data_IF_631297306194
#
_entry.id   IF_631297306194
#
_cell.length_a   1.000
_cell.length_b   1.000
_cell.length_c   1.000
_cell.angle_alpha   90.00
_cell.angle_beta   90.00
_cell.angle_gamma   90.00
#
_symmetry.space_group_name_H-M   'P 1'
#
loop_
_entity.id
_entity.type
_entity.pdbx_description
1 polymer ?
#
# COMPACT_ATOMS: atom_id res chain seq x y z
N UNK A 1 -14.15 8.25 -4.66
CA UNK A 1 -14.17 7.11 -3.91
C UNK A 1 -13.78 5.99 -4.12
N UNK A 2 -12.69 5.43 -3.99
CA UNK A 2 -12.53 3.44 -3.98
C UNK A 2 -12.98 2.93 -3.19
N UNK A 3 -13.47 1.47 -3.21
CA UNK A 3 -13.29 1.17 -1.89
C UNK A 3 -12.54 -0.24 -2.14
N UNK A 4 -11.53 -0.06 -1.19
CA UNK A 4 -10.38 -1.08 -1.21
C UNK A 4 -10.41 -2.66 -0.16
N UNK A 5 -10.05 -3.32 -0.43
CA UNK A 5 -10.20 -4.40 0.70
C UNK A 5 -8.99 -5.41 0.72
N UNK A 6 -8.41 -5.37 1.94
CA UNK A 6 -7.08 -5.83 2.61
C UNK A 6 -7.40 -7.20 3.24
N UNK A 7 -6.21 -7.98 2.82
CA UNK A 7 -6.19 -9.38 3.42
C UNK A 7 -5.91 -10.62 2.84
N UNK A 8 -5.35 -11.28 3.16
CA UNK A 8 -5.03 -12.81 2.38
C UNK A 8 -5.85 -13.32 1.80
N UNK A 9 -5.11 -13.67 0.52
CA UNK A 9 -6.28 -14.07 -0.27
C UNK A 9 -6.55 -15.59 -0.59
N UNK A 10 -4.94 -16.24 0.56
CA UNK A 10 -5.57 -17.80 0.93
C UNK A 10 -6.43 -18.55 1.49
N UNK A 11 -6.71 -16.92 2.52
CA UNK A 11 -8.09 -16.89 3.39
C UNK A 11 -9.57 -16.86 2.97
N UNK A 12 -10.19 -16.48 3.28
CA UNK A 12 -11.78 -16.17 3.09
C UNK A 12 -11.68 -14.87 2.40
N UNK A 13 -10.54 -14.10 2.17
CA UNK A 13 -11.02 -12.70 1.42
C UNK A 13 -11.13 -13.06 0.04
N UNK A 14 -10.89 -14.11 -0.70
CA UNK A 14 -11.40 -14.16 -2.17
C UNK A 14 -12.89 -15.02 -2.16
N UNK A 15 -13.70 -15.31 -2.08
CA UNK A 15 -15.28 -16.21 -1.09
C UNK A 15 -15.85 -14.81 -1.28
N UNK A 16 -15.32 -13.61 -0.29
CA UNK A 16 -16.12 -12.23 -0.06
C UNK A 16 -15.86 -11.62 -1.22
N UNK A 17 -14.96 -11.89 -1.99
CA UNK A 17 -14.49 -10.44 -2.92
C UNK A 17 -15.97 -11.62 -4.17
N UNK A 18 -15.87 -12.43 -4.27
CA UNK A 18 -17.43 -13.25 -5.26
C UNK A 18 -18.08 -12.81 -4.80
N UNK A 19 -18.72 -13.10 -3.71
CA UNK A 19 -19.97 -12.83 -3.09
C UNK A 19 -20.22 -11.04 -3.27
N UNK A 20 -19.41 -10.18 -3.01
CA UNK A 20 -19.64 -9.27 -3.25
C UNK A 20 -19.77 -8.52 -4.51
N UNK A 21 -18.92 -9.22 -5.27
CA UNK A 21 -18.97 -8.94 -6.97
C UNK A 21 -20.21 -9.32 -7.44
N UNK A 22 -20.79 -10.64 -6.91
CA UNK A 22 -21.88 -11.02 -7.61
C UNK A 22 -23.38 -10.45 -7.03
N UNK A 23 -23.13 -9.75 -6.27
CA UNK A 23 -24.64 -8.50 -5.59
C UNK A 23 -24.12 -6.90 -6.50
N UNK A 24 -22.95 -7.06 -7.19
CA UNK A 24 -23.18 -5.31 -7.89
C UNK A 24 -22.33 -5.17 -7.10
N UNK A 25 -21.37 -4.98 -5.70
CA UNK A 25 -20.87 -4.43 -4.61
C UNK A 25 -19.50 -4.92 -4.32
N UNK A 26 -18.88 -4.97 -5.84
CA UNK A 26 -17.59 -5.27 -5.78
C UNK A 26 -16.44 -4.46 -5.35
N UNK A 27 -15.80 -4.29 -4.33
CA UNK A 27 -14.66 -3.35 -4.59
C UNK A 27 -13.91 -3.16 -5.53
N UNK A 28 -13.56 -1.65 -6.31
CA UNK A 28 -12.51 -1.14 -6.98
C UNK A 28 -10.98 -1.48 -7.31
N UNK A 29 -10.62 -2.24 -5.86
CA UNK A 29 -9.41 -2.74 -5.98
C UNK A 29 -9.21 -3.58 -4.29
N UNK A 30 -8.52 -4.27 -4.25
CA UNK A 30 -8.10 -5.27 -3.48
C UNK A 30 -6.62 -5.35 -3.15
N UNK A 31 -6.43 -5.01 -1.73
CA UNK A 31 -4.79 -5.16 -1.57
C UNK A 31 -4.54 -6.71 -1.09
N UNK A 32 -3.62 -7.35 -1.86
CA UNK A 32 -3.32 -8.81 -1.07
C UNK A 32 -2.15 -8.70 -0.01
N UNK A 33 -2.04 -9.14 0.94
CA UNK A 33 -1.31 -9.32 2.35
C UNK A 33 -0.67 -11.23 2.79
N UNK A 34 0.14 -10.87 2.64
CA UNK A 34 0.42 -12.77 3.09
C UNK A 34 0.02 -12.99 4.63
N UNK A 35 -0.16 -12.32 5.44
CA UNK A 35 -0.50 -12.21 6.88
C UNK A 35 -1.18 -13.63 7.36
N UNK A 36 -0.70 -14.39 8.03
CA UNK A 36 -1.25 -15.63 9.05
C UNK A 36 -2.40 -15.10 9.83
N UNK A 37 -3.21 -15.91 10.54
CA UNK A 37 -3.76 -15.81 11.48
C UNK A 37 -3.48 -15.74 12.88
N UNK A 38 -2.70 -15.87 12.62
CA UNK A 38 -2.04 -15.86 13.99
C UNK A 38 -0.78 -14.66 14.25
N UNK A 39 -0.85 -13.36 13.04
CA UNK A 39 -0.08 -12.31 12.98
C UNK A 39 -1.11 -11.38 13.63
N UNK A 40 -0.43 -10.60 14.14
CA UNK A 40 -0.98 -9.38 15.13
C UNK A 40 -1.10 -8.35 14.26
N UNK A 41 -0.40 -8.14 12.94
CA UNK A 41 -0.34 -7.01 11.99
C UNK A 41 0.83 -7.48 10.97
N UNK A 42 0.21 -7.04 9.80
CA UNK A 42 1.35 -7.10 8.72
C UNK A 42 2.89 -6.60 9.03
N UNK A 43 3.96 -7.59 8.88
CA UNK A 43 5.13 -7.01 9.05
C UNK A 43 6.22 -7.55 8.04
N UNK A 44 5.52 -7.61 7.47
CA UNK A 44 6.49 -8.11 5.74
C UNK A 44 5.88 -8.75 4.71
N UNK A 45 6.49 -8.31 3.48
CA UNK A 45 5.66 -7.97 2.06
C UNK A 45 5.53 -9.12 1.30
N UNK A 46 5.00 -9.76 -0.11
CA UNK A 46 5.12 -10.67 -0.34
C UNK A 46 6.38 -10.97 -1.20
N UNK A 47 6.75 -12.06 -1.84
CA UNK A 47 8.47 -12.44 -2.13
C UNK A 47 8.47 -13.26 -3.57
N UNK A 48 9.19 -13.05 -4.31
CA UNK A 48 8.63 -13.71 -5.53
C UNK A 48 10.41 -13.99 -5.18
N UNK A 49 11.01 -15.10 -6.21
CA UNK A 49 9.51 -15.85 -6.92
C UNK A 49 8.61 -16.90 -6.13
N UNK A 50 8.93 -17.02 -4.82
CA UNK A 50 8.41 -17.95 -3.88
C UNK A 50 6.72 -18.03 -4.17
N UNK A 51 6.04 -16.99 -4.19
CA UNK A 51 4.98 -16.47 -4.01
C UNK A 51 4.20 -16.61 -5.06
N UNK A 52 5.07 -16.36 -6.42
CA UNK A 52 4.59 -16.41 -7.83
C UNK A 52 3.31 -17.56 -8.32
N UNK A 53 3.43 -18.49 -7.84
CA UNK A 53 2.37 -19.63 -8.89
C UNK A 53 1.35 -19.60 -8.01
N UNK A 54 1.27 -19.57 -6.21
CA UNK A 54 0.25 -19.25 -6.03
C UNK A 54 -0.49 -17.46 -6.23
N UNK A 55 -0.03 -16.81 -6.27
CA UNK A 55 -0.90 -15.38 -6.89
C UNK A 55 -1.24 -15.13 -7.99
N UNK A 56 -0.56 -15.83 -9.14
CA UNK A 56 -0.89 -15.25 -10.17
C UNK A 56 -2.27 -15.80 -10.38
N UNK A 57 -2.57 -16.64 -10.10
CA UNK A 57 -4.22 -17.53 -10.46
C UNK A 57 -5.70 -16.37 -9.65
N UNK A 58 -4.84 -16.33 -8.47
CA UNK A 58 -5.94 -15.46 -7.85
C UNK A 58 -6.49 -13.44 -8.02
N UNK A 59 -5.10 -13.09 -8.38
CA UNK A 59 -4.72 -12.00 -9.40
C UNK A 59 -5.75 -12.22 -10.74
N UNK A 60 -5.34 -13.11 -11.45
CA UNK A 60 -6.19 -13.46 -12.30
C UNK A 60 -7.55 -13.50 -12.35
N UNK A 61 -8.17 -14.29 -11.25
CA UNK A 61 -9.63 -14.04 -10.97
C UNK A 61 -10.14 -12.85 -10.88
N UNK A 62 -9.50 -12.03 -10.13
CA UNK A 62 -9.43 -10.50 -9.27
C UNK A 62 -10.06 -9.46 -10.64
N UNK A 63 -8.86 -9.75 -11.56
CA UNK A 63 -9.43 -9.36 -12.63
C UNK A 63 -10.20 -9.30 -13.78
N UNK A 64 -10.60 -10.69 -13.93
CA UNK A 64 -12.33 -11.15 -14.52
C UNK A 64 -13.04 -11.04 -13.49
N UNK A 65 -13.30 -10.57 -12.29
CA UNK A 65 -13.96 -9.98 -11.30
C UNK A 65 -13.92 -8.20 -11.77
N UNK A 66 -13.29 -7.15 -12.98
CA UNK A 66 -13.24 -5.93 -12.63
C UNK A 66 -12.63 -5.36 -11.66
N UNK A 67 -11.67 -5.92 -10.54
CA UNK A 67 -11.28 -5.98 -9.35
C UNK A 67 -9.76 -5.77 -9.54
N UNK A 68 -8.86 -4.13 -9.28
CA UNK A 68 -7.60 -3.84 -9.41
C UNK A 68 -7.22 -4.91 -7.94
N UNK A 69 -5.89 -5.60 -8.40
CA UNK A 69 -5.00 -6.04 -7.16
C UNK A 69 -3.49 -5.14 -7.26
N UNK A 70 -3.63 -4.71 -5.70
CA UNK A 70 -2.17 -4.19 -5.28
C UNK A 70 -1.63 -5.46 -4.51
N UNK A 71 -0.06 -5.70 -4.50
CA UNK A 71 0.05 -6.60 -3.85
C UNK A 71 0.95 -5.54 -2.63
N UNK A 72 1.10 -6.07 -1.53
CA UNK A 72 1.82 -5.54 0.09
C UNK A 72 3.27 -6.05 -0.22
N UNK A 73 4.30 -5.20 -0.29
CA UNK A 73 5.50 -5.39 -0.37
C UNK A 73 6.62 -4.61 0.04
N UNK A 74 7.43 -5.29 0.58
CA UNK A 74 8.41 -4.50 0.74
C UNK A 74 9.37 -3.67 0.06
N UNK A 75 10.40 -2.25 0.49
CA UNK A 75 10.62 -1.89 -0.72
C UNK A 75 12.00 -2.20 -1.26
N UNK A 76 12.10 -3.26 -1.71
CA UNK A 76 13.17 -3.85 -2.13
C UNK A 76 12.49 -3.71 -4.11
N UNK A 77 13.63 -2.73 -4.71
CA UNK A 77 13.73 -2.31 -6.35
C UNK A 77 13.27 -3.54 -7.10
N UNK A 78 14.44 -5.13 -6.67
CA UNK A 78 14.52 -6.10 -7.48
C UNK A 78 13.35 -6.90 -8.17
N UNK A 79 12.42 -6.82 -7.03
CA UNK A 79 11.11 -7.75 -6.26
C UNK A 79 10.22 -7.07 -7.54
N UNK A 80 10.13 -5.42 -8.05
CA UNK A 80 9.34 -5.01 -8.61
C UNK A 80 8.45 -5.58 -10.11
N UNK A 81 9.76 -6.17 -10.88
CA UNK A 81 9.39 -6.57 -12.20
C UNK A 81 8.43 -7.71 -11.85
N UNK A 82 8.67 -8.70 -10.81
CA UNK A 82 8.27 -10.29 -10.58
C UNK A 82 6.81 -9.45 -10.24
N UNK A 83 6.25 -8.55 -9.47
CA UNK A 83 5.10 -8.36 -8.75
C UNK A 83 4.39 -8.27 -10.18
N UNK A 84 4.73 -6.98 -11.68
CA UNK A 84 4.11 -6.94 -12.04
C UNK A 84 4.06 -7.96 -13.17
N UNK A 85 4.98 -9.16 -13.04
CA UNK A 85 5.05 -10.57 -14.13
C UNK A 85 3.64 -11.43 -13.78
N UNK A 86 3.35 -11.30 -12.40
CA UNK A 86 2.39 -12.12 -12.14
C UNK A 86 1.32 -11.35 -11.93
N UNK A 87 0.67 -10.04 -12.50
CA UNK A 87 -0.23 -9.75 -13.28
C UNK A 87 -0.73 -8.60 -11.90
N UNK A 88 -0.13 -8.14 -11.34
CA UNK A 88 -0.57 -7.27 -10.83
C UNK A 88 -0.45 -5.59 -11.04
N UNK A 89 -1.54 -4.97 -10.68
CA UNK A 89 -1.76 -3.55 -10.64
C UNK A 89 -1.13 -2.92 -10.38
N UNK A 90 -0.93 -2.89 -9.32
CA UNK A 90 -0.15 -2.03 -7.89
C UNK A 90 0.56 -3.11 -6.88
N UNK A 91 1.70 -2.12 -6.46
CA UNK A 91 2.05 -2.34 -5.29
C UNK A 91 1.84 -1.77 -4.00
N UNK A 92 1.59 -1.77 -2.83
CA UNK A 92 1.57 -0.79 -1.70
C UNK A 92 2.45 -1.17 -0.85
N UNK A 93 3.51 -0.59 -0.57
CA UNK A 93 5.08 -0.61 -0.14
C UNK A 93 4.50 -0.47 1.36
N UNK A 94 4.96 -0.98 2.23
CA UNK A 94 5.24 -1.76 3.79
C UNK A 94 6.65 -0.50 4.19
N UNK A 95 5.66 0.48 5.14
CA UNK A 95 6.19 1.57 5.60
C UNK A 95 6.66 1.54 6.78
N UNK A 96 6.19 0.56 7.97
CA UNK A 96 6.80 0.52 9.25
C UNK A 96 8.47 0.76 8.85
N UNK A 97 9.61 0.41 8.54
CA UNK A 97 11.07 0.61 8.47
C UNK A 97 11.03 2.29 8.31
N UNK A 98 10.38 2.65 7.60
CA UNK A 98 10.76 3.91 7.28
C UNK A 98 10.04 5.05 8.45
N UNK A 99 8.44 4.30 9.04
CA UNK A 99 8.25 5.23 10.47
C UNK A 99 8.92 4.85 11.62
N UNK A 100 9.59 3.78 11.43
CA UNK A 100 10.71 3.46 12.96
C UNK A 100 12.13 4.86 12.86
N UNK A 101 12.28 4.48 11.47
CA UNK A 101 13.59 5.38 11.31
C UNK A 101 12.87 7.32 11.39
N UNK A 102 11.85 7.53 11.10
CA UNK A 102 11.49 8.72 11.56
C UNK A 102 12.30 9.92 12.56
N UNK A 103 13.03 10.79 12.82
CA UNK A 103 13.20 11.55 13.18
C UNK A 103 14.69 11.33 14.10
N UNK A 104 15.51 9.80 12.94
CA UNK A 104 16.59 9.37 13.10
C UNK A 104 17.46 9.59 12.20
N UNK A 105 18.88 9.52 12.34
CA UNK A 105 19.70 9.57 11.01
C UNK A 105 19.74 8.62 9.84
N UNK A 106 19.05 7.72 10.10
CA UNK A 106 18.65 6.76 8.93
C UNK A 106 17.29 7.24 8.49
N UNK A 107 16.55 8.14 8.86
CA UNK A 107 15.40 8.67 8.09
C UNK A 107 15.65 8.86 6.32
N UNK A 108 16.62 9.41 6.25
CA UNK A 108 17.11 10.07 4.67
C UNK A 108 17.54 8.48 4.19
N UNK A 109 18.09 7.71 4.67
CA UNK A 109 18.64 6.54 4.16
C UNK A 109 17.22 5.18 3.50
N UNK A 110 16.53 5.20 4.31
CA UNK A 110 15.32 4.66 4.26
C UNK A 110 14.25 5.72 3.37
N UNK A 111 14.16 6.54 2.96
CA UNK A 111 13.44 7.55 2.36
C UNK A 111 13.71 6.98 0.63
N UNK A 112 15.30 7.32 0.57
CA UNK A 112 15.88 6.80 -0.63
C UNK A 112 16.04 5.45 -1.24
N UNK A 113 15.70 4.09 -0.16
CA UNK A 113 15.33 2.79 -0.23
C UNK A 113 14.22 2.60 -0.68
N UNK A 114 12.43 3.69 -0.23
CA UNK A 114 11.51 3.58 -0.92
C UNK A 114 11.19 4.17 -2.42
N UNK A 115 11.88 5.72 -2.87
CA UNK A 115 12.39 6.26 -3.82
C UNK A 115 12.39 5.00 -4.46
N UNK A 116 13.70 4.29 -4.58
CA UNK A 116 13.78 4.00 -5.59
C UNK A 116 13.25 2.65 -5.70
N UNK A 117 12.66 1.92 -4.87
CA UNK A 117 11.55 0.84 -4.97
C UNK A 117 10.45 0.85 -5.81
N UNK A 118 9.92 2.30 -5.35
CA UNK A 118 8.63 2.99 -6.00
C UNK A 118 9.09 3.16 -7.72
N UNK A 119 10.47 3.80 -8.07
CA UNK A 119 10.75 4.51 -9.22
C UNK A 119 10.98 2.60 -10.39
N UNK A 120 11.00 1.74 -9.14
CA UNK A 120 11.43 0.29 -9.97
C UNK A 120 10.16 -0.21 -10.26
N UNK A 121 8.98 0.18 -9.54
CA UNK A 121 6.92 -0.10 -9.83
C UNK A 121 6.82 0.28 -10.52
N UNK A 122 7.22 2.22 -10.83
CA UNK A 122 6.60 2.60 -12.00
C UNK A 122 7.51 1.93 -13.38
N UNK A 123 8.27 2.21 -13.33
CA UNK A 123 9.44 1.69 -14.53
C UNK A 123 9.01 -0.24 -14.91
N UNK A 124 8.41 -0.79 -14.21
CA UNK A 124 7.41 -1.78 -14.25
C UNK A 124 6.12 -1.65 -14.93
N UNK A 125 5.29 -0.54 -14.87
CA UNK A 125 3.80 -0.38 -14.92
C UNK A 125 3.09 -0.82 -14.18
N UNK A 126 3.71 -0.62 -13.31
CA UNK A 126 2.53 -0.73 -11.38
C UNK A 126 2.86 0.65 -11.21
N UNK A 127 1.36 0.94 -10.67
CA UNK A 127 1.41 1.89 -9.59
C UNK A 127 1.36 1.70 -8.58
N UNK A 128 1.86 2.63 -7.62
CA UNK A 128 2.39 2.90 -6.18
C UNK A 128 1.42 3.23 -5.67
N UNK A 129 1.25 2.36 -4.42
CA UNK A 129 0.55 2.64 -3.05
C UNK A 129 1.66 2.65 -1.82
N UNK A 130 1.21 2.91 -0.63
CA UNK A 130 1.78 2.94 1.03
C UNK A 130 0.90 3.22 1.72
N UNK A 131 1.52 1.88 2.84
CA UNK A 131 0.56 1.62 4.17
C UNK A 131 1.55 1.25 4.79
N UNK A 132 0.69 0.89 6.18
CA UNK A 132 1.48 1.13 7.57
C UNK A 132 2.55 1.96 8.37
N UNK A 133 1.84 1.99 9.25
CA UNK A 133 2.73 3.49 10.77
C UNK A 133 2.83 4.91 9.35
N UNK A 134 2.24 5.02 8.87
CA UNK A 134 2.16 6.46 8.24
C UNK A 134 1.43 7.23 9.36
N UNK A 135 1.63 8.48 9.92
CA UNK A 135 1.05 9.35 10.40
C UNK A 135 1.47 11.15 9.98
N UNK A 136 0.65 12.01 10.62
CA UNK A 136 0.75 13.26 10.33
C UNK A 136 2.41 13.34 10.19
N UNK A 137 3.08 13.52 11.13
CA UNK A 137 4.48 13.60 11.25
C UNK A 137 5.03 13.31 10.23
N UNK A 138 5.06 12.05 9.52
CA UNK A 138 5.99 11.45 8.63
C UNK A 138 5.34 11.46 7.18
N UNK A 139 3.88 11.45 6.98
CA UNK A 139 3.12 11.53 5.52
C UNK A 139 3.59 12.69 4.83
N UNK A 140 3.85 13.82 4.95
CA UNK A 140 4.26 14.63 3.90
C UNK A 140 6.04 14.70 3.78
N UNK A 141 6.63 14.22 4.33
CA UNK A 141 7.59 13.70 4.15
C UNK A 141 8.29 12.48 2.89
N UNK A 142 7.14 11.84 3.23
CA UNK A 142 7.25 10.26 2.45
C UNK A 142 6.34 11.13 1.05
N UNK A 143 5.25 11.51 0.98
CA UNK A 143 4.77 11.31 -0.34
C UNK A 143 5.51 12.54 -1.19
N UNK A 144 6.60 13.26 -0.70
CA UNK A 144 7.24 14.80 -1.32
C UNK A 144 8.84 13.53 -2.03
N UNK A 145 9.31 12.55 -1.16
CA UNK A 145 10.34 12.36 -1.32
C UNK A 145 10.08 11.04 -2.92
N UNK A 146 8.93 9.90 -2.51
CA UNK A 146 8.90 8.88 -2.69
C UNK A 146 7.44 9.24 -3.84
N UNK A 147 8.05 8.94 -5.48
CA UNK A 147 7.89 8.98 -6.81
C UNK A 147 6.50 8.18 -6.75
N UNK A 148 5.24 9.12 -7.14
CA UNK A 148 4.58 8.32 -8.15
C UNK A 148 3.10 7.88 -6.95
N UNK A 149 3.64 8.04 -5.89
CA UNK A 149 2.30 7.63 -4.42
C UNK A 149 0.55 7.86 -4.82
N UNK A 150 0.23 7.00 -5.41
CA UNK A 150 -1.47 7.20 -5.92
C UNK A 150 -2.55 7.28 -4.46
N UNK A 151 -1.66 6.41 -3.69
CA UNK A 151 -2.85 5.86 -2.34
C UNK A 151 -1.81 5.94 -1.02
N UNK A 152 -2.70 6.13 0.05
CA UNK A 152 -2.03 5.92 1.31
C UNK A 152 -2.78 5.11 1.81
N UNK A 153 -2.40 4.01 2.74
CA UNK A 153 -3.80 2.96 3.74
C UNK A 153 -2.83 3.56 4.72
N UNK A 154 -3.66 4.26 5.82
CA UNK A 154 -3.50 4.40 7.57
C UNK A 154 -4.17 4.03 8.29
N UNK A 155 -3.91 3.08 9.02
CA UNK A 155 -4.97 2.75 10.27
C UNK A 155 -4.48 2.81 11.84
N UNK A 156 -4.01 2.21 12.40
CA UNK A 156 -4.07 2.48 13.57
C UNK A 156 -3.86 4.42 14.32
N UNK A 157 -2.55 4.72 13.96
CA UNK A 157 -2.46 6.29 13.54
C UNK A 157 -4.00 7.28 12.92
N UNK A 158 -4.86 6.57 12.28
CA UNK A 158 -5.54 7.44 11.90
C UNK A 158 -6.95 7.61 12.99
N UNK A 159 -6.77 5.78 13.23
CA UNK A 159 -8.05 5.80 14.50
C UNK A 159 -7.68 6.86 15.89
N UNK A 160 -6.19 6.65 16.24
CA UNK A 160 -5.54 7.17 17.58
C UNK A 160 -6.33 8.64 17.28
N UNK A 161 -5.55 9.13 16.42
CA UNK A 161 -5.86 10.79 16.02
C UNK A 161 -7.42 10.93 15.80
N UNK A 162 -8.15 10.03 15.15
CA UNK A 162 -10.09 9.98 15.30
C UNK A 162 -10.27 10.53 17.04
N UNK A 163 -10.19 9.62 17.77
CA UNK A 163 -10.39 9.70 19.04
C UNK A 163 -10.12 10.70 19.71
N UNK A 164 -9.24 11.98 19.37
CA UNK A 164 -8.62 12.77 19.91
C UNK A 164 -9.57 14.06 19.10
N UNK A 165 -9.68 13.58 17.87
CA UNK A 165 -9.73 14.99 17.03
C UNK A 165 -11.39 14.62 16.52
N UNK A 166 -11.75 13.85 16.15
CA UNK A 166 -13.10 13.57 15.41
C UNK A 166 -12.80 13.14 14.46
N UNK A 167 -13.75 12.05 13.54
CA UNK A 167 -13.57 11.58 12.50
C UNK A 167 -12.83 12.59 10.92
N UNK A 168 -13.90 13.32 10.81
CA UNK A 168 -13.96 14.41 9.97
C UNK A 168 -12.56 15.33 9.90
N UNK A 169 -12.17 16.26 11.21
CA UNK A 169 -11.12 16.99 11.59
C UNK A 169 -9.94 15.89 11.31
N UNK A 170 -10.00 14.69 11.52
CA UNK A 170 -8.74 13.86 11.34
C UNK A 170 -8.77 13.71 10.01
N UNK A 171 -9.24 12.93 9.10
CA UNK A 171 -8.90 13.15 7.67
C UNK A 171 -8.65 14.65 6.88
N UNK A 172 -9.28 15.66 7.47
CA UNK A 172 -8.83 17.00 6.82
C UNK A 172 -7.20 16.78 7.41
N UNK A 173 -7.04 16.43 8.25
CA UNK A 173 -5.42 17.06 8.46
C UNK A 173 -4.97 15.70 7.93
N UNK A 174 -5.13 14.65 7.52
CA UNK A 174 -4.11 13.49 6.77
C UNK A 174 -3.92 14.32 5.14
N UNK A 175 -5.12 14.93 4.58
CA UNK A 175 -5.31 15.80 3.43
C UNK A 175 -4.56 16.97 3.12
N UNK A 176 -4.33 17.33 4.51
CA UNK A 176 -3.61 18.59 4.20
C UNK A 176 -1.77 18.04 4.67
N UNK A 177 -1.37 16.62 4.86
CA UNK A 177 -0.24 16.68 5.18
C UNK A 177 -0.28 15.78 3.47
N UNK A 178 -0.72 15.42 2.53
CA UNK A 178 -0.77 14.85 1.65
C UNK A 178 -0.12 16.18 0.63
N UNK A 179 -1.16 16.88 0.94
CA UNK A 179 -1.31 18.49 -0.25
C UNK A 179 -0.08 19.21 0.50
N UNK A 180 0.79 18.87 1.37
CA UNK A 180 1.64 19.50 1.55
C UNK A 180 3.24 19.08 1.12
N UNK A 181 3.21 17.81 0.94
CA UNK A 181 3.73 16.71 0.28
C UNK A 181 4.09 17.02 -0.83
N UNK A 182 2.85 16.94 -1.81
CA UNK A 182 3.20 17.36 -3.24
C UNK A 182 3.41 18.63 -3.93
N UNK A 183 2.81 19.79 -2.91
CA UNK A 183 2.74 20.81 -2.96
C UNK A 183 4.30 21.46 -2.83
N UNK A 184 5.05 20.81 -2.23
CA UNK A 184 7.03 21.14 -2.40
C UNK A 184 7.42 20.71 -3.44
N UNK A 185 6.87 19.45 -3.89
CA UNK A 185 7.25 18.82 -5.21
C UNK A 185 7.55 19.83 -6.16
N UNK A 186 6.03 20.55 -6.93
CA UNK A 186 6.30 21.28 -7.54
C UNK A 186 6.67 22.88 -7.65
N UNK A 187 7.75 22.88 -6.36
CA UNK A 187 8.88 24.16 -6.52
C UNK A 187 10.57 23.83 -6.48
N UNK A 188 10.18 22.15 -6.51
CA UNK A 188 11.72 22.11 -6.74
C UNK A 188 12.11 22.01 -7.85
#
# INVERSE_FOLDING_TARGET
>A
REYNIEGNPSQNLMDFIRELAGQGMGPQQVTFVPDSEDQFTSDHGWSFPQDAERLAPLIAECRSLGVRVSLFMDPVPEQMAAARAVGADRVELYTEPYAAAWGTPQQAEELKRYAAAAQAALDAGLGVNAGHDLNRDNLAAFVREVPGVLEVSIGHALIADALELGYAATVQAYQACIDAGFAAEKNS
#
